data_IF_516454723285
#
_entry.id   IF_516454723285
#
_cell.length_a   1.000
_cell.length_b   1.000
_cell.length_c   1.000
_cell.angle_alpha   90.00
_cell.angle_beta   90.00
_cell.angle_gamma   90.00
#
_symmetry.space_group_name_H-M   'P 1'
#
loop_
_entity.id
_entity.type
_entity.pdbx_description
1 polymer ?
#
# COMPACT_ATOMS: atom_id res chain seq x y z
N UNK A 1 -3.06 -7.72 -2.58
CA UNK A 1 -2.62 -7.11 -2.01
C UNK A 1 -2.94 -7.02 -0.62
N UNK A 2 -2.10 -6.90 0.45
CA UNK A 2 -2.23 -6.24 1.88
C UNK A 2 -1.77 -5.07 1.86
N UNK A 3 -2.28 -4.50 3.38
CA UNK A 3 -2.27 -3.05 3.66
C UNK A 3 -0.21 -2.73 3.78
N UNK A 4 0.54 -3.63 3.51
CA UNK A 4 1.99 -3.32 3.86
C UNK A 4 2.80 -3.43 2.20
N UNK A 5 1.83 -3.48 1.50
CA UNK A 5 2.45 -4.07 -0.27
C UNK A 5 1.86 -2.52 -0.57
N UNK A 6 0.90 -1.90 -0.21
CA UNK A 6 -0.09 -0.56 -0.58
C UNK A 6 1.14 0.09 -0.23
N UNK A 7 1.43 0.55 1.54
CA UNK A 7 2.37 1.03 2.21
C UNK A 7 3.87 1.30 1.40
N UNK A 8 3.98 0.25 1.03
CA UNK A 8 5.98 0.39 0.20
C UNK A 8 5.35 0.90 -1.49
N UNK A 9 4.45 0.73 -1.92
CA UNK A 9 4.14 1.26 -3.48
C UNK A 9 4.07 3.00 -2.83
N UNK A 10 3.16 2.90 -2.25
CA UNK A 10 3.08 4.32 -1.89
C UNK A 10 4.12 4.94 -2.06
N UNK A 11 5.07 4.84 -0.81
CA UNK A 11 6.30 5.04 -0.45
C UNK A 11 7.16 5.41 -1.65
N UNK A 12 7.50 4.15 -2.47
CA UNK A 12 8.27 4.02 -3.38
C UNK A 12 8.09 5.19 -4.55
N UNK A 13 6.55 5.62 -5.13
CA UNK A 13 5.72 6.09 -5.88
C UNK A 13 6.23 7.82 -5.55
N UNK A 14 6.59 7.74 -3.79
CA UNK A 14 6.57 9.44 -3.25
C UNK A 14 4.94 9.90 -3.23
N UNK A 15 4.18 9.33 -3.08
CA UNK A 15 3.01 9.47 -2.92
C UNK A 15 2.83 10.00 -0.92
N UNK A 16 1.77 10.68 -0.92
CA UNK A 16 1.27 10.66 0.35
C UNK A 16 -0.09 9.90 0.37
N UNK A 17 -0.64 9.84 1.67
CA UNK A 17 -2.10 8.88 1.64
C UNK A 17 -2.75 9.55 1.15
N UNK A 18 -2.73 11.02 1.11
CA UNK A 18 -4.20 12.19 0.76
C UNK A 18 -4.19 11.58 -0.83
N UNK A 19 -2.38 11.82 -1.87
CA UNK A 19 -2.70 11.68 -3.18
C UNK A 19 -2.91 10.23 -3.73
N UNK A 20 -2.79 9.26 -2.57
CA UNK A 20 -3.42 7.92 -2.79
C UNK A 20 -4.50 7.82 -3.03
N UNK A 21 -5.36 8.01 -2.06
CA UNK A 21 -6.80 8.17 -1.76
C UNK A 21 -7.39 8.89 -3.32
N UNK A 22 -6.96 10.00 -3.39
CA UNK A 22 -7.35 10.68 -4.49
C UNK A 22 -7.12 10.12 -5.85
N UNK A 23 -6.05 9.55 -6.40
CA UNK A 23 -5.64 8.35 -7.62
C UNK A 23 -7.01 7.54 -7.46
N UNK A 24 -7.29 6.55 -5.83
CA UNK A 24 -7.76 5.72 -6.21
C UNK A 24 -9.65 6.17 -5.62
N UNK A 25 -9.18 7.42 -5.89
CA UNK A 25 -11.12 7.45 -5.58
C UNK A 25 -11.47 6.53 -3.95
N UNK A 26 -10.87 7.57 -3.22
CA UNK A 26 -10.87 7.19 -1.97
C UNK A 26 -10.56 8.16 -0.91
N UNK A 27 -11.00 8.00 1.03
CA UNK A 27 -10.27 9.28 1.44
C UNK A 27 -8.48 8.39 1.59
N UNK A 28 -8.07 9.17 2.21
CA UNK A 28 -6.63 9.32 3.06
C UNK A 28 -6.81 8.33 4.76
N UNK A 29 -8.11 8.54 4.76
CA UNK A 29 -7.81 7.53 6.61
C UNK A 29 -8.66 6.32 6.16
N UNK A 30 -9.05 5.78 4.87
CA UNK A 30 -9.34 4.63 4.49
C UNK A 30 -7.77 3.49 4.45
N UNK A 31 -7.33 4.92 3.09
CA UNK A 31 -5.84 4.49 2.92
C UNK A 31 -4.69 4.25 4.26
N UNK A 32 -5.32 5.00 5.13
CA UNK A 32 -4.14 4.82 6.89
C UNK A 32 -4.58 3.70 7.36
N UNK A 33 -6.20 3.12 7.46
CA UNK A 33 -6.30 1.92 8.12
C UNK A 33 -5.65 1.02 7.42
N UNK A 34 -5.86 0.80 6.20
CA UNK A 34 -5.63 -0.33 5.26
C UNK A 34 -4.03 -0.27 5.81
N UNK A 35 -2.99 0.65 5.88
CA UNK A 35 -1.87 0.56 5.72
C UNK A 35 -1.35 -0.05 7.19
N UNK A 36 -2.02 0.24 8.52
CA UNK A 36 -2.01 0.09 9.43
C UNK A 36 -2.62 -1.29 9.87
N UNK A 37 -3.32 -1.93 8.87
CA UNK A 37 -4.03 -3.59 9.15
C UNK A 37 -5.09 -3.49 10.24
N UNK A 38 -6.31 -1.92 9.77
CA UNK A 38 -6.63 -1.86 10.51
C UNK A 38 -8.55 -2.09 9.80
N UNK A 39 -8.06 -1.99 8.48
CA UNK A 39 -8.95 -3.04 7.84
C UNK A 39 -8.40 -3.42 6.67
N UNK A 40 -9.14 -4.12 6.22
CA UNK A 40 -8.31 -5.21 4.98
C UNK A 40 -8.85 -4.97 3.69
N UNK A 41 -7.87 -4.76 3.12
CA UNK A 41 -8.35 -4.46 1.81
C UNK A 41 -9.41 -5.57 0.80
N UNK A 42 -10.24 -4.94 0.19
CA UNK A 42 -11.42 -5.43 -0.47
C UNK A 42 -10.56 -5.90 -1.76
N UNK A 43 -11.37 -7.32 -2.66
CA UNK A 43 -10.41 -7.34 -3.82
C UNK A 43 -10.98 -6.25 -4.78
N UNK A 44 -12.21 -5.75 -4.90
CA UNK A 44 -12.36 -4.48 -5.42
C UNK A 44 -11.13 -3.44 -5.63
N UNK A 45 -11.34 -3.22 -4.04
CA UNK A 45 -9.58 -2.05 -3.47
C UNK A 45 -8.49 -2.34 -4.27
N UNK A 46 -8.03 -3.64 -3.83
CA UNK A 46 -7.05 -4.18 -4.72
C UNK A 46 -6.78 -4.16 -6.32
N UNK A 47 -7.95 -4.61 -7.30
CA UNK A 47 -7.86 -4.52 -8.43
C UNK A 47 -8.04 -2.72 -8.82
N UNK A 48 -8.31 -2.42 -8.09
CA UNK A 48 -8.54 -0.28 -8.49
C UNK A 48 -7.29 0.14 -8.13
N UNK A 49 -6.34 0.42 -7.01
CA UNK A 49 -4.95 0.08 -6.76
C UNK A 49 -4.30 -0.43 -8.19
N UNK A 50 -4.24 -1.60 -8.28
CA UNK A 50 -3.55 -2.13 -9.05
C UNK A 50 -3.70 -1.60 -10.56
N UNK A 51 -4.71 -1.09 -10.48
CA UNK A 51 -5.34 -0.72 -12.54
C UNK A 51 -4.62 1.03 -12.23
N UNK A 52 -4.99 1.86 -11.03
CA UNK A 52 -4.72 3.25 -10.84
C UNK A 52 -2.91 3.32 -10.88
N UNK A 53 -2.71 2.39 -10.52
CA UNK A 53 -0.99 2.27 -10.37
C UNK A 53 -0.02 1.39 -11.55
N UNK A 54 -1.01 1.22 -12.22
CA UNK A 54 -0.22 0.01 -13.71
C UNK A 54 0.43 -0.82 -13.10
N UNK A 55 0.17 -1.89 -11.91
CA UNK A 55 0.58 -2.97 -11.52
C UNK A 55 0.00 -4.09 -11.89
N UNK A 56 1.26 -4.69 -12.67
CA UNK A 56 1.04 -5.98 -13.47
C UNK A 56 1.20 -7.19 -11.72
N UNK A 57 0.81 -8.63 -12.19
CA UNK A 57 0.85 -9.69 -11.07
C UNK A 57 2.42 -9.21 -11.25
N UNK A 58 3.60 -9.68 -11.56
CA UNK A 58 4.59 -9.20 -11.64
C UNK A 58 5.31 -8.67 -10.08
N UNK A 59 4.91 -7.23 -10.57
CA UNK A 59 4.97 -5.96 -9.42
C UNK A 59 4.49 -6.48 -8.49
N UNK A 60 3.15 -7.06 -8.03
CA UNK A 60 2.40 -7.38 -7.18
C UNK A 60 3.27 -8.37 -6.41
N UNK A 61 3.93 -9.57 -7.41
CA UNK A 61 4.81 -10.69 -6.94
C UNK A 61 5.61 -10.26 -5.79
N UNK A 62 6.91 -9.31 -6.57
CA UNK A 62 7.70 -8.56 -5.77
C UNK A 62 7.41 -8.05 -4.49
N UNK A 63 6.45 -6.87 -4.73
CA UNK A 63 6.05 -6.13 -3.59
C UNK A 63 5.92 -7.24 -2.39
N UNK A 64 5.15 -8.48 -2.38
CA UNK A 64 4.93 -9.53 -1.51
C UNK A 64 5.79 -9.91 -0.98
N UNK A 65 7.02 -10.03 -2.05
CA UNK A 65 8.48 -10.87 -1.53
C UNK A 65 9.03 -9.43 -0.48
N UNK A 66 8.71 -8.43 -0.92
CA UNK A 66 9.68 -7.56 -0.54
C UNK A 66 9.19 -6.92 0.83
N UNK A 67 7.85 -6.98 1.10
CA UNK A 67 6.75 -7.13 2.19
C UNK A 67 7.07 -8.07 2.92
N UNK A 68 7.18 -9.01 2.82
CA UNK A 68 7.50 -10.19 3.74
C UNK A 68 9.24 -10.44 4.26
N UNK A 69 10.34 -9.28 3.23
CA UNK A 69 11.25 -9.43 3.94
C UNK A 69 11.15 -8.48 4.99
N UNK A 70 10.64 -7.36 4.88
CA UNK A 70 11.16 -6.08 5.89
C UNK A 70 9.81 -6.23 6.71
N UNK A 71 9.29 -7.13 7.05
CA UNK A 71 8.41 -7.34 8.24
C UNK A 71 9.38 -8.17 9.00
N UNK A 72 10.09 -9.72 8.37
CA UNK A 72 11.02 -10.51 8.89
C UNK A 72 12.36 -9.97 9.22
N UNK A 73 12.99 -8.60 9.14
CA UNK A 73 13.43 -7.60 9.57
C UNK A 73 13.39 -6.38 10.12
N UNK A 74 12.03 -6.45 11.01
CA UNK A 74 11.55 -4.97 11.17
C UNK A 74 11.79 -4.00 10.79
N UNK A 75 12.28 -3.43 9.65
CA UNK A 75 12.36 -2.29 9.19
C UNK A 75 11.02 -1.58 9.12
N UNK A 76 9.97 -1.81 8.43
CA UNK A 76 8.68 -0.91 8.05
C UNK A 76 7.78 -0.50 9.67
N UNK A 77 8.35 -0.49 10.85
CA UNK A 77 7.84 -0.26 11.73
C UNK A 77 8.71 0.93 12.04
N UNK A 78 10.14 1.49 11.32
CA UNK A 78 11.09 2.51 11.50
C UNK A 78 10.36 3.30 10.27
N UNK A 79 9.93 3.51 9.62
CA UNK A 79 9.81 3.91 8.35
C UNK A 79 8.40 5.32 8.67
N UNK A 80 9.09 6.58 8.34
CA UNK A 80 8.39 7.59 8.97
C UNK A 80 6.72 7.83 8.12
N UNK A 81 5.79 7.57 9.32
CA UNK A 81 4.55 7.40 9.00
C UNK A 81 3.94 9.52 8.56
N UNK A 82 4.53 9.55 7.54
CA UNK A 82 4.15 10.92 7.02
C UNK A 82 2.19 10.93 7.34
N UNK A 83 2.06 12.30 8.30
CA UNK A 83 0.69 12.53 7.98
C UNK A 83 0.19 12.80 7.04
#
# INVERSE_FOLDING_TARGET
MNGNMIRIVRILRGFSQRELGDRVGCSDVLIAYMENGKRSVTPSMNARIRSELGLTDDDVRELDELSQSLNRGNILGNIPRYE
#
